data_IF_032593895298
#
_entry.id   IF_032593895298
#
_cell.length_a   1.000
_cell.length_b   1.000
_cell.length_c   1.000
_cell.angle_alpha   90.00
_cell.angle_beta   90.00
_cell.angle_gamma   90.00
#
_symmetry.space_group_name_H-M   'P 1'
#
loop_
_entity.id
_entity.type
_entity.pdbx_description
1 polymer ?
#
# COMPACT_ATOMS: atom_id res chain seq x y z
N UNK A 1 -17.55 9.78 -2.12
CA UNK A 1 -16.78 8.88 -2.68
C UNK A 1 -18.27 7.36 -3.36
N UNK A 2 -17.53 7.68 -4.12
CA UNK A 2 -18.74 6.45 -4.93
C UNK A 2 -17.49 5.20 -5.28
N UNK A 3 -17.72 4.16 -4.49
CA UNK A 3 -17.23 2.58 -4.73
C UNK A 3 -17.02 1.91 -6.05
N UNK A 4 -17.96 2.22 -7.15
CA UNK A 4 -18.01 2.15 -8.39
C UNK A 4 -16.85 2.32 -9.36
N UNK A 5 -16.81 3.96 -8.84
CA UNK A 5 -16.01 4.88 -9.64
C UNK A 5 -13.96 4.16 -9.31
N UNK A 6 -13.91 4.24 -7.94
CA UNK A 6 -12.74 2.99 -8.01
C UNK A 6 -12.57 1.87 -8.06
N UNK A 7 -13.30 0.76 -8.32
CA UNK A 7 -13.05 -0.32 -9.00
C UNK A 7 -13.27 -0.05 -10.46
N UNK A 8 -13.52 0.95 -10.88
CA UNK A 8 -13.44 0.76 -12.87
C UNK A 8 -12.17 1.31 -12.19
N UNK A 9 -11.54 2.93 -11.96
CA UNK A 9 -10.13 2.82 -12.20
C UNK A 9 -9.04 1.96 -12.16
N UNK A 10 -9.02 0.80 -11.01
CA UNK A 10 -8.53 -0.18 -10.98
C UNK A 10 -8.55 -1.34 -12.33
N UNK A 11 -10.16 -1.26 -12.82
CA UNK A 11 -10.22 -2.60 -13.76
C UNK A 11 -9.73 -1.44 -15.41
N UNK A 12 -10.04 -0.21 -15.59
CA UNK A 12 -9.36 0.41 -16.49
C UNK A 12 -7.42 0.20 -16.71
N UNK A 13 -6.92 0.46 -15.32
CA UNK A 13 -5.55 0.68 -15.20
C UNK A 13 -4.66 2.05 -15.44
N UNK A 14 -5.10 2.25 -16.76
CA UNK A 14 -4.69 3.41 -17.70
C UNK A 14 -4.82 4.96 -16.72
N UNK A 15 -5.66 4.52 -15.44
CA UNK A 15 -6.13 5.85 -14.54
C UNK A 15 -5.13 5.98 -13.02
N UNK A 16 -4.25 4.92 -13.01
CA UNK A 16 -3.34 5.20 -11.80
C UNK A 16 -2.09 6.10 -11.52
N UNK A 17 -2.81 7.63 -11.75
CA UNK A 17 -1.80 8.01 -11.61
C UNK A 17 -1.59 8.43 -10.03
N UNK A 18 -2.19 7.99 -9.37
CA UNK A 18 -1.78 8.08 -7.96
C UNK A 18 -0.83 6.98 -7.18
N UNK A 19 -0.54 6.14 -8.28
CA UNK A 19 0.09 5.12 -7.74
C UNK A 19 1.56 5.33 -8.44
N UNK A 20 2.63 5.10 -7.06
CA UNK A 20 3.78 5.52 -7.15
C UNK A 20 4.65 4.01 -7.53
N UNK A 21 5.59 3.85 -8.25
CA UNK A 21 6.54 2.37 -8.40
C UNK A 21 7.38 1.77 -7.35
N UNK A 22 8.07 3.05 -6.68
CA UNK A 22 8.82 3.01 -5.75
C UNK A 22 8.30 4.04 -4.43
N UNK A 23 9.10 3.11 -3.11
CA UNK A 23 8.46 4.12 -1.84
C UNK A 23 8.25 5.62 -1.66
N UNK A 24 7.00 5.89 -1.02
CA UNK A 24 7.21 7.59 -0.83
C UNK A 24 8.37 8.27 -0.11
N UNK A 25 8.68 9.08 -0.51
CA UNK A 25 9.72 9.89 -0.05
C UNK A 25 9.39 10.65 1.08
N UNK A 26 8.03 10.86 1.33
CA UNK A 26 8.23 11.61 3.30
C UNK A 26 8.00 10.63 4.07
N UNK A 27 7.38 9.03 3.74
CA UNK A 27 7.32 8.35 4.21
C UNK A 27 9.10 8.08 4.96
N UNK A 28 9.85 7.67 3.90
CA UNK A 28 11.30 7.53 3.90
C UNK A 28 11.74 8.34 4.78
N UNK A 29 11.82 10.05 4.69
CA UNK A 29 12.00 10.50 5.44
C UNK A 29 11.84 11.01 6.51
N UNK A 30 10.57 11.01 7.12
CA UNK A 30 9.81 11.10 7.97
C UNK A 30 9.44 10.05 9.41
N UNK A 31 9.69 8.58 8.58
CA UNK A 31 8.64 7.50 9.58
C UNK A 31 9.83 7.44 10.88
N UNK A 32 11.27 7.77 11.01
CA UNK A 32 11.86 7.46 12.04
C UNK A 32 11.71 8.18 13.15
N UNK A 33 10.62 9.74 13.24
CA UNK A 33 9.77 10.55 14.14
C UNK A 33 8.70 9.59 14.45
N UNK A 34 8.35 8.97 14.00
CA UNK A 34 7.07 7.96 14.62
C UNK A 34 7.29 7.06 15.82
N UNK A 35 9.04 7.06 15.99
CA UNK A 35 9.02 6.38 17.64
C UNK A 35 8.71 5.14 17.30
N UNK A 36 8.33 4.09 16.40
CA UNK A 36 7.75 2.84 17.00
C UNK A 36 8.40 1.70 17.04
N UNK A 37 8.25 1.09 17.74
CA UNK A 37 9.09 -0.26 18.36
C UNK A 37 8.55 -1.58 17.24
N UNK A 38 9.57 -2.44 17.58
CA UNK A 38 9.47 -3.83 17.06
C UNK A 38 8.02 -3.89 17.21
N UNK A 39 7.46 -4.96 16.10
CA UNK A 39 5.98 -5.65 16.47
C UNK A 39 4.99 -4.33 16.65
N UNK A 40 4.83 -2.90 16.48
CA UNK A 40 4.07 -2.15 16.68
C UNK A 40 3.32 -2.34 15.44
N UNK A 41 1.87 -1.81 15.62
CA UNK A 41 0.86 -1.93 14.49
C UNK A 41 0.63 -0.68 13.86
N UNK A 42 0.82 -1.12 12.41
CA UNK A 42 0.42 -0.30 11.57
C UNK A 42 -0.77 -0.60 10.71
N UNK A 43 -1.61 0.71 10.14
CA UNK A 43 -2.56 1.11 9.26
C UNK A 43 -2.56 1.40 8.53
N UNK A 44 -2.53 0.89 7.39
CA UNK A 44 -2.64 1.70 5.79
C UNK A 44 -3.88 1.64 5.03
N UNK A 45 -4.64 2.69 5.61
CA UNK A 45 -5.94 2.68 4.62
C UNK A 45 -5.52 3.18 3.00
N UNK A 46 -6.95 2.42 2.68
CA UNK A 46 -6.91 2.27 0.79
C UNK A 46 -5.40 2.44 0.43
N UNK A 47 -4.74 1.02 0.61
CA UNK A 47 -3.44 0.80 0.32
C UNK A 47 -3.09 0.77 -0.59
N UNK A 48 -4.47 -0.14 -1.85
CA UNK A 48 -4.33 0.04 -3.22
C UNK A 48 -2.98 -1.21 -3.33
N UNK A 49 -1.69 -0.82 -4.06
CA UNK A 49 -0.82 -2.01 -4.24
C UNK A 49 0.45 -1.06 -4.04
N UNK A 50 0.34 -0.12 -2.81
CA UNK A 50 1.58 0.26 -2.52
C UNK A 50 2.92 -0.30 -2.02
N UNK A 51 3.80 -0.07 -2.95
CA UNK A 51 5.36 -0.98 -2.03
C UNK A 51 5.55 -0.38 -0.65
N UNK A 52 4.90 0.99 0.07
CA UNK A 52 5.31 0.91 1.14
C UNK A 52 4.70 0.15 2.05
N UNK A 53 3.97 -0.65 1.52
CA UNK A 53 3.59 -1.52 3.18
C UNK A 53 5.03 -2.80 3.36
N UNK A 54 5.18 -2.90 1.80
CA UNK A 54 6.73 -3.98 1.86
C UNK A 54 7.78 -3.36 2.82
N UNK A 55 7.53 -1.78 2.99
CA UNK A 55 8.79 -0.91 3.09
C UNK A 55 8.56 -0.83 4.71
N UNK A 56 7.33 -0.78 5.20
CA UNK A 56 6.95 -1.09 7.01
C UNK A 56 7.20 -2.45 7.84
N UNK A 57 6.81 -3.82 6.78
CA UNK A 57 7.06 -4.78 7.13
C UNK A 57 8.52 -5.18 7.23
N UNK A 58 9.39 -4.86 6.43
CA UNK A 58 11.03 -4.79 6.75
C UNK A 58 11.50 -4.14 7.45
N UNK A 59 10.63 -3.36 8.20
CA UNK A 59 11.41 -2.47 9.79
C UNK A 59 10.68 -3.36 10.83
N UNK A 60 10.30 -4.50 10.51
CA UNK A 60 9.55 -5.41 11.68
C UNK A 60 8.61 -5.16 12.30
N UNK A 61 7.42 -4.13 11.38
CA UNK A 61 6.30 -3.86 11.71
C UNK A 61 4.96 -5.38 11.64
N UNK A 62 3.44 -4.61 12.66
CA UNK A 62 3.04 -5.55 12.24
C UNK A 62 1.96 -4.60 11.20
N UNK A 63 2.16 -4.93 10.09
CA UNK A 63 1.15 -4.15 8.99
C UNK A 63 -0.36 -4.24 8.08
N UNK A 64 -1.30 -3.68 8.22
CA UNK A 64 -1.98 -4.07 7.99
C UNK A 64 -2.20 -2.54 6.91
N UNK A 65 -2.94 -3.65 5.40
CA UNK A 65 -3.52 -3.05 4.51
C UNK A 65 -5.03 -3.24 4.11
N UNK A 66 -5.59 -2.23 4.14
CA UNK A 66 -7.21 -2.08 4.09
C UNK A 66 -7.83 -1.54 2.49
N UNK A 67 -7.40 -2.12 1.37
CA UNK A 67 -8.06 -2.21 0.13
C UNK A 67 -9.37 -3.01 -0.46
N UNK A 68 -10.18 -1.69 -0.90
CA UNK A 68 -11.61 -1.64 -1.89
C UNK A 68 -11.29 -3.13 -2.91
N UNK A 69 -10.58 -2.39 -3.90
CA UNK A 69 -10.42 -3.16 -4.93
C UNK A 69 -9.48 -4.51 -5.13
N UNK A 70 -10.13 -6.08 -5.29
CA UNK A 70 -9.54 -7.22 -5.49
C UNK A 70 -8.37 -7.46 -6.37
N UNK A 71 -8.23 -6.35 -7.19
CA UNK A 71 -7.71 -5.96 -8.35
C UNK A 71 -6.31 -5.83 -8.00
N UNK A 72 -6.58 -4.38 -6.93
CA UNK A 72 -5.14 -4.02 -6.52
C UNK A 72 -4.50 -4.83 -5.56
N UNK A 73 -4.91 -5.30 -4.83
CA UNK A 73 -4.71 -6.49 -3.68
C UNK A 73 -3.62 -8.15 -4.54
N UNK A 74 -4.73 -8.20 -5.59
CA UNK A 74 -4.19 -9.50 -6.07
C UNK A 74 -2.34 -8.91 -6.95
N UNK A 75 -2.74 -7.60 -7.67
CA UNK A 75 -1.28 -7.52 -8.27
C UNK A 75 0.06 -7.06 -6.98
N UNK A 76 -0.36 -6.27 -6.08
CA UNK A 76 0.31 -6.45 -5.13
C UNK A 76 1.08 -7.12 -4.17
N UNK A 77 0.10 -9.00 -4.46
CA UNK A 77 1.21 -10.10 -3.62
C UNK A 77 1.48 -10.46 -5.18
N UNK A 78 1.05 -10.67 -6.23
CA UNK A 78 1.78 -10.93 -7.66
C UNK A 78 2.73 -9.89 -8.40
N UNK A 79 3.25 -9.06 -7.73
CA UNK A 79 4.24 -8.52 -8.34
C UNK A 79 5.48 -8.88 -6.90
N UNK A 80 4.94 -8.82 -5.64
CA UNK A 80 5.90 -9.49 -4.77
C UNK A 80 6.26 -10.89 -5.23
N UNK A 81 6.38 -11.60 -6.23
CA UNK A 81 6.02 -12.97 -6.02
C UNK A 81 5.31 -14.10 -4.72
N UNK A 82 4.25 -13.43 -4.15
CA UNK A 82 3.93 -14.18 -3.00
C UNK A 82 2.79 -15.11 -3.44
N UNK A 83 2.36 -15.21 -4.60
CA UNK A 83 0.86 -15.75 -5.23
C UNK A 83 1.11 -15.80 -6.48
#
# INVERSE_FOLDING_TARGET
MEKEFWLNVWEDGSRLGFHQENYHTLLLRYFTKLETKLGSRILVPLCGKTWDLEWLENKGLDVHGVELSPIAVKSYFTERGII
#
